data_IF_658703964335
#
_entry.id   IF_658703964335
#
_cell.length_a   1.000
_cell.length_b   1.000
_cell.length_c   1.000
_cell.angle_alpha   90.00
_cell.angle_beta   90.00
_cell.angle_gamma   90.00
#
_symmetry.space_group_name_H-M   'P 1'
#
loop_
_entity.id
_entity.type
_entity.pdbx_description
1 polymer ?
#
# COMPACT_ATOMS: atom_id res chain seq x y z
N UNK A 1 -33.82 -42.39 -37.59
CA UNK A 1 -33.37 -41.46 -38.48
C UNK A 1 -34.42 -40.84 -39.10
N UNK A 2 -34.48 -39.38 -38.76
CA UNK A 2 -35.92 -38.72 -39.60
C UNK A 2 -34.96 -37.32 -40.06
N UNK A 3 -34.17 -37.27 -40.98
CA UNK A 3 -34.37 -35.80 -41.86
C UNK A 3 -34.71 -34.98 -42.03
N UNK A 4 -35.42 -33.70 -41.02
CA UNK A 4 -35.84 -32.50 -41.41
C UNK A 4 -35.17 -31.42 -42.17
N UNK A 5 -35.56 -31.46 -43.60
CA UNK A 5 -34.88 -30.05 -44.60
C UNK A 5 -36.03 -29.06 -44.29
N UNK A 6 -35.15 -28.07 -44.33
CA UNK A 6 -35.32 -26.41 -44.10
C UNK A 6 -35.45 -26.39 -45.43
N UNK A 7 -36.63 -25.39 -45.98
CA UNK A 7 -36.57 -24.80 -47.79
C UNK A 7 -36.24 -23.26 -47.22
N UNK A 8 -35.49 -22.97 -48.60
CA UNK A 8 -34.80 -21.55 -49.00
C UNK A 8 -35.98 -20.86 -49.44
N UNK A 9 -36.22 -19.48 -48.53
CA UNK A 9 -36.86 -18.30 -49.06
C UNK A 9 -36.04 -17.40 -49.36
N UNK A 10 -35.98 -17.33 -51.14
CA UNK A 10 -35.62 -16.14 -51.84
C UNK A 10 -36.49 -14.87 -51.10
N UNK A 11 -35.31 -13.87 -50.75
CA UNK A 11 -35.59 -12.69 -50.23
C UNK A 11 -35.43 -11.53 -51.74
N UNK A 12 -36.16 -11.08 -52.43
CA UNK A 12 -35.84 -9.88 -53.33
C UNK A 12 -35.14 -8.80 -52.71
N UNK A 13 -33.96 -8.47 -53.66
CA UNK A 13 -33.89 -7.23 -53.50
C UNK A 13 -35.07 -5.81 -53.75
N UNK A 14 -35.19 -5.18 -53.13
CA UNK A 14 -35.62 -3.68 -52.92
C UNK A 14 -34.63 -2.70 -53.32
N UNK A 15 -33.86 -1.71 -54.16
CA UNK A 15 -33.03 -0.73 -53.88
C UNK A 15 -34.16 0.35 -53.89
N UNK A 16 -34.11 1.03 -52.61
CA UNK A 16 -34.70 2.46 -52.71
C UNK A 16 -33.57 3.53 -52.44
N UNK A 17 -33.78 4.55 -53.16
CA UNK A 17 -32.45 5.46 -53.28
C UNK A 17 -33.01 6.56 -52.14
N UNK A 18 -32.18 6.77 -51.49
CA UNK A 18 -32.10 7.87 -50.08
C UNK A 18 -31.42 8.95 -50.59
N UNK A 19 -31.36 10.02 -50.66
CA UNK A 19 -30.79 11.13 -51.10
C UNK A 19 -30.08 11.31 -49.80
N UNK A 20 -28.88 11.62 -50.29
CA UNK A 20 -27.83 12.42 -49.19
C UNK A 20 -28.08 13.98 -48.72
N UNK A 21 -28.62 13.89 -48.11
CA UNK A 21 -28.95 15.22 -47.51
C UNK A 21 -27.32 15.68 -46.64
N UNK A 22 -26.33 15.84 -47.22
CA UNK A 22 -25.10 16.51 -46.53
C UNK A 22 -25.53 17.45 -45.14
N UNK A 23 -26.25 17.78 -44.07
CA UNK A 23 -25.95 18.29 -42.67
C UNK A 23 -24.77 17.96 -42.64
N UNK A 24 -24.31 19.50 -43.05
CA UNK A 24 -22.89 19.87 -42.33
C UNK A 24 -23.17 20.47 -40.59
N UNK A 25 -22.79 19.13 -40.04
CA UNK A 25 -23.07 19.77 -38.23
C UNK A 25 -21.67 20.57 -38.18
N UNK A 26 -22.00 21.55 -37.59
CA UNK A 26 -20.11 22.12 -36.83
C UNK A 26 -19.48 21.06 -36.24
N UNK A 27 -18.38 20.87 -36.63
CA UNK A 27 -17.66 20.08 -35.57
C UNK A 27 -17.89 20.62 -34.32
N UNK A 28 -17.93 19.46 -33.14
CA UNK A 28 -18.10 19.86 -32.19
C UNK A 28 -16.65 20.36 -31.68
N UNK A 29 -16.09 21.28 -31.55
CA UNK A 29 -14.60 21.42 -30.86
C UNK A 29 -14.94 20.36 -29.46
N UNK A 30 -13.57 19.68 -29.35
CA UNK A 30 -13.47 19.10 -28.86
C UNK A 30 -13.35 20.07 -27.32
N UNK A 31 -13.95 19.81 -26.36
CA UNK A 31 -13.66 20.94 -25.57
C UNK A 31 -13.41 20.14 -24.84
N UNK A 32 -11.43 20.50 -24.84
CA UNK A 32 -10.59 20.04 -23.78
C UNK A 32 -10.97 19.79 -22.85
N UNK A 33 -11.58 18.47 -22.18
CA UNK A 33 -11.23 18.38 -21.13
C UNK A 33 -10.58 19.31 -20.02
N UNK A 34 -11.02 19.93 -18.75
CA UNK A 34 -10.38 20.81 -17.91
C UNK A 34 -9.12 19.63 -17.41
N UNK A 35 -8.09 20.22 -17.74
CA UNK A 35 -6.94 19.72 -17.39
C UNK A 35 -6.74 19.29 -15.54
N UNK A 36 -6.62 18.36 -15.46
CA UNK A 36 -6.98 17.95 -14.02
C UNK A 36 -5.80 18.18 -13.07
N UNK A 37 -6.11 18.98 -12.49
CA UNK A 37 -5.57 19.80 -10.95
C UNK A 37 -4.14 18.63 -11.21
N UNK A 38 -3.98 17.30 -11.55
CA UNK A 38 -3.33 16.10 -11.47
C UNK A 38 -2.24 15.86 -12.46
N UNK A 39 -2.27 16.70 -13.60
CA UNK A 39 -1.21 16.31 -14.40
C UNK A 39 0.28 17.28 -14.51
N UNK A 40 0.26 17.68 -13.00
CA UNK A 40 1.80 17.69 -13.20
C UNK A 40 2.28 16.99 -12.12
N UNK A 41 3.12 15.65 -12.76
CA UNK A 41 4.02 15.12 -12.61
C UNK A 41 4.46 14.98 -11.55
N UNK A 42 4.61 14.92 -10.19
CA UNK A 42 5.25 14.79 -9.06
C UNK A 42 5.00 14.02 -8.23
N UNK A 43 5.34 14.25 -7.45
CA UNK A 43 4.88 13.07 -5.98
C UNK A 43 3.45 13.46 -5.34
N UNK A 44 3.10 14.42 -5.35
CA UNK A 44 2.09 14.56 -5.11
C UNK A 44 1.31 14.68 -5.24
N UNK A 45 1.16 14.86 -7.27
CA UNK A 45 0.08 14.52 -8.14
C UNK A 45 -0.21 13.00 -7.84
N UNK A 46 0.57 12.13 -7.29
CA UNK A 46 0.36 10.80 -7.58
C UNK A 46 -0.34 10.45 -6.33
N UNK A 47 -0.35 10.98 -5.74
CA UNK A 47 -0.92 10.53 -4.37
C UNK A 47 -2.31 11.31 -4.18
N UNK A 48 -2.69 12.42 -4.87
CA UNK A 48 -3.70 13.44 -4.65
C UNK A 48 -4.69 12.60 -5.65
N UNK A 49 -3.94 11.77 -6.83
CA UNK A 49 -4.97 11.20 -7.76
C UNK A 49 -5.64 9.89 -7.58
N UNK A 50 -4.30 9.37 -6.67
CA UNK A 50 -5.07 8.03 -6.14
C UNK A 50 -6.01 8.50 -4.90
N UNK A 51 -5.97 9.14 -4.41
CA UNK A 51 -7.32 9.60 -3.23
C UNK A 51 -8.42 10.08 -3.86
N UNK A 52 -8.47 10.62 -5.10
CA UNK A 52 -9.46 11.08 -5.77
C UNK A 52 -10.20 10.03 -7.10
N UNK A 53 -9.06 9.28 -7.23
CA UNK A 53 -10.32 8.03 -7.58
C UNK A 53 -10.47 6.66 -6.83
N UNK A 54 -9.94 6.84 -5.51
CA UNK A 54 -10.35 5.77 -4.27
C UNK A 54 -12.13 6.61 -4.06
N UNK A 55 -12.39 8.44 -4.12
CA UNK A 55 -12.99 8.89 -3.39
C UNK A 55 -14.25 8.39 -4.30
N UNK A 56 -13.91 7.74 -5.67
CA UNK A 56 -14.60 8.16 -6.52
C UNK A 56 -15.06 6.21 -6.69
N UNK A 57 -14.47 5.90 -6.02
CA UNK A 57 -14.75 4.12 -5.47
C UNK A 57 -15.89 4.12 -4.67
N UNK A 58 -16.65 2.41 -4.49
CA UNK A 58 -17.34 2.57 -3.72
C UNK A 58 -16.73 1.98 -2.11
N UNK A 59 -15.48 1.61 -2.97
CA UNK A 59 -14.46 0.50 -1.78
C UNK A 59 -13.63 1.97 -1.19
N UNK A 60 -13.37 3.22 -1.77
CA UNK A 60 -12.58 3.67 -1.34
C UNK A 60 -12.74 4.37 0.21
N UNK A 61 -13.27 4.52 0.93
CA UNK A 61 -13.64 4.27 2.54
C UNK A 61 -12.82 3.29 3.34
N UNK A 62 -12.78 2.03 2.76
CA UNK A 62 -12.13 0.64 2.64
C UNK A 62 -10.53 1.46 2.75
N UNK A 63 -10.19 1.60 0.97
CA UNK A 63 -8.52 1.79 0.73
C UNK A 63 -8.42 2.72 1.66
N UNK A 64 -8.43 3.97 1.90
CA UNK A 64 -7.95 4.59 3.38
C UNK A 64 -7.86 4.29 4.45
N UNK A 65 -8.68 3.36 4.68
CA UNK A 65 -8.47 2.74 5.65
C UNK A 65 -7.29 1.32 5.59
N UNK A 66 -7.19 0.78 4.74
CA UNK A 66 -6.27 -0.11 4.66
C UNK A 66 -4.78 0.55 3.94
N UNK A 67 -4.47 1.97 4.14
CA UNK A 67 -3.31 2.56 3.36
C UNK A 67 -2.14 2.74 5.26
N UNK A 68 -0.70 2.40 4.84
CA UNK A 68 0.08 2.84 5.49
C UNK A 68 -0.34 4.30 6.07
N UNK A 69 -0.23 4.77 7.22
CA UNK A 69 0.09 5.92 7.76
C UNK A 69 1.04 6.73 6.87
N UNK A 70 0.55 7.67 6.38
CA UNK A 70 1.50 9.14 5.55
C UNK A 70 2.90 9.14 6.55
N UNK A 71 4.06 8.97 6.32
CA UNK A 71 5.35 9.34 6.95
C UNK A 71 5.83 10.41 5.57
N UNK A 72 6.23 11.81 6.06
CA UNK A 72 6.76 12.85 4.97
C UNK A 72 8.12 12.02 4.79
N UNK A 73 8.71 12.39 3.33
CA UNK A 73 10.07 11.89 2.68
C UNK A 73 11.09 12.36 3.83
N UNK A 74 11.07 13.75 4.54
CA UNK A 74 11.86 14.00 5.71
C UNK A 74 12.51 13.11 6.41
N UNK A 75 11.29 12.14 7.38
CA UNK A 75 11.06 11.41 7.95
C UNK A 75 11.54 9.48 7.39
N UNK A 76 11.76 9.49 6.16
CA UNK A 76 12.75 8.40 5.76
C UNK A 76 14.18 8.49 6.54
N UNK A 77 14.79 7.62 7.04
CA UNK A 77 16.10 7.47 6.91
C UNK A 77 16.97 7.41 6.22
N UNK A 78 17.95 8.65 6.62
CA UNK A 78 18.86 9.44 5.26
C UNK A 78 18.41 10.07 3.92
N UNK A 79 17.76 11.03 4.54
CA UNK A 79 16.57 11.03 3.73
C UNK A 79 16.96 12.08 2.33
N UNK A 80 18.18 11.84 2.06
CA UNK A 80 19.24 12.46 1.23
C UNK A 80 19.49 11.46 0.08
N UNK A 81 19.73 10.50 0.62
CA UNK A 81 20.08 9.58 0.21
C UNK A 81 19.47 8.69 -1.01
N UNK A 82 20.28 8.38 -1.95
CA UNK A 82 19.50 7.97 -3.69
C UNK A 82 18.27 6.54 -3.32
N UNK A 83 18.57 6.19 -2.53
CA UNK A 83 17.74 4.97 -1.62
C UNK A 83 16.18 5.77 -1.49
N UNK A 84 16.77 6.80 -0.07
CA UNK A 84 15.38 7.56 -0.17
C UNK A 84 14.46 7.98 -1.28
N UNK A 85 15.32 9.00 -2.09
CA UNK A 85 14.73 9.62 -2.81
C UNK A 85 14.10 8.60 -4.04
N UNK A 86 14.30 7.43 -3.99
CA UNK A 86 13.70 7.03 -5.13
C UNK A 86 12.66 6.21 -4.37
N UNK A 87 12.59 5.77 -3.00
CA UNK A 87 11.63 5.25 -2.35
C UNK A 87 10.07 6.28 -2.34
N UNK A 88 10.82 7.66 -1.68
CA UNK A 88 9.91 8.42 -2.01
C UNK A 88 9.35 8.85 -3.62
N UNK A 89 9.76 8.80 -4.45
CA UNK A 89 9.61 8.90 -6.05
C UNK A 89 8.35 8.03 -6.35
N UNK A 90 8.99 6.78 -6.28
CA UNK A 90 7.94 5.67 -6.81
C UNK A 90 6.64 5.13 -5.23
N UNK A 91 7.07 5.43 -4.24
CA UNK A 91 6.29 4.55 -3.41
C UNK A 91 4.98 5.51 -3.03
N UNK A 92 4.76 6.78 -3.55
CA UNK A 92 3.83 7.37 -3.53
C UNK A 92 2.37 7.60 -4.09
N UNK A 93 3.17 7.26 -5.26
CA UNK A 93 2.26 7.31 -6.83
C UNK A 93 0.93 6.71 -6.38
N UNK A 94 1.01 5.67 -5.68
CA UNK A 94 -0.38 4.79 -5.24
C UNK A 94 -1.04 4.91 -3.94
N UNK A 95 -0.49 4.93 -3.29
CA UNK A 95 -0.61 4.85 -1.94
C UNK A 95 0.19 6.29 -0.82
N UNK A 96 -0.09 6.25 0.26
CA UNK A 96 1.27 7.44 1.36
C UNK A 96 2.13 6.37 1.27
N UNK A 97 3.40 7.34 1.56
CA UNK A 97 4.73 7.00 1.71
C UNK A 97 5.14 5.65 2.93
N UNK A 98 5.58 4.43 2.87
CA UNK A 98 5.20 3.50 3.84
C UNK A 98 6.84 3.57 4.50
N UNK A 99 6.55 3.48 5.74
CA UNK A 99 8.04 3.28 6.63
C UNK A 99 8.92 2.30 6.55
N UNK A 100 10.03 2.44 5.67
CA UNK A 100 11.01 0.85 5.65
C UNK A 100 10.56 0.19 7.06
N UNK A 101 10.30 0.85 8.18
CA UNK A 101 10.51 0.04 9.24
C UNK A 101 8.88 -1.08 9.81
N UNK A 102 7.79 -0.50 8.47
CA UNK A 102 7.11 -1.63 8.57
C UNK A 102 7.08 -3.18 8.26
N UNK A 103 8.21 -3.26 7.25
CA UNK A 103 8.84 -5.17 7.31
C UNK A 103 9.98 -5.49 7.44
N UNK A 104 10.18 -6.69 7.70
CA UNK A 104 11.77 -7.08 8.38
C UNK A 104 12.08 -6.82 7.08
N UNK A 105 13.88 -6.90 7.00
CA UNK A 105 14.54 -6.45 5.92
C UNK A 105 14.43 -7.81 4.64
N UNK A 106 14.14 -9.07 4.90
CA UNK A 106 13.91 -10.03 3.97
C UNK A 106 12.72 -10.17 3.24
N UNK A 107 11.51 -9.16 3.94
CA UNK A 107 10.09 -9.45 3.52
C UNK A 107 9.84 -8.09 2.36
N UNK A 108 11.20 -7.27 2.42
CA UNK A 108 11.18 -6.09 1.84
C UNK A 108 11.16 -6.30 -0.03
N UNK A 109 12.21 -7.32 -0.19
CA UNK A 109 12.09 -8.29 -1.58
C UNK A 109 10.82 -8.32 -2.30
N UNK A 110 10.43 -9.17 -1.65
CA UNK A 110 9.07 -9.67 -2.49
C UNK A 110 8.02 -8.52 -2.25
N UNK A 111 8.27 -8.05 -1.19
CA UNK A 111 7.29 -6.55 -1.49
C UNK A 111 7.21 -5.73 -2.48
N UNK A 112 9.08 -5.33 -2.82
CA UNK A 112 8.96 -4.11 -3.89
C UNK A 112 8.53 -5.33 -5.15
N UNK A 113 9.10 -6.39 -5.29
CA UNK A 113 8.46 -7.48 -6.52
C UNK A 113 7.15 -6.95 -6.77
N UNK A 114 6.01 -7.25 -5.92
CA UNK A 114 4.79 -7.41 -6.27
C UNK A 114 4.14 -5.88 -6.72
N UNK A 115 4.98 -4.54 -5.59
CA UNK A 115 4.36 -3.49 -6.26
C UNK A 115 5.36 -3.17 -7.66
N UNK A 116 6.49 -3.74 -7.86
CA UNK A 116 6.74 -3.69 -9.39
C UNK A 116 6.03 -4.30 -10.69
N UNK A 117 5.24 -5.18 -9.85
CA UNK A 117 4.13 -6.10 -10.93
C UNK A 117 2.83 -5.31 -11.42
N UNK A 118 2.63 -4.72 -10.21
CA UNK A 118 1.51 -3.63 -10.25
C UNK A 118 1.46 -2.73 -10.96
N UNK A 119 3.00 -2.31 -10.80
CA UNK A 119 3.17 -0.70 -11.60
C UNK A 119 3.32 -1.04 -12.66
N UNK A 120 3.83 -2.28 -13.42
CA UNK A 120 4.05 -2.45 -14.90
C UNK A 120 2.43 -3.62 -15.44
N UNK A 121 1.53 -2.92 -14.80
CA UNK A 121 0.36 -3.60 -14.89
C UNK A 121 -0.21 -4.94 -14.80
N UNK A 122 0.71 -5.62 -14.66
CA UNK A 122 0.47 -7.35 -14.59
C UNK A 122 -0.55 -7.67 -13.30
N UNK A 123 -0.89 -8.44 -13.22
CA UNK A 123 -1.82 -9.25 -12.58
C UNK A 123 -3.53 -8.55 -12.82
N UNK A 124 -4.43 -9.91 -12.20
CA UNK A 124 -5.52 -9.45 -11.84
C UNK A 124 -5.68 -8.30 -11.59
N UNK A 125 -5.85 -7.18 -12.12
CA UNK A 125 -6.67 -6.19 -11.43
C UNK A 125 -7.71 -5.38 -11.96
N UNK A 126 -8.71 -5.35 -11.00
CA UNK A 126 -10.27 -4.75 -11.24
C UNK A 126 -9.83 -3.30 -11.86
N UNK A 127 -11.20 -2.92 -12.70
CA UNK A 127 -11.14 -1.68 -13.51
C UNK A 127 -10.14 -0.33 -12.79
N UNK A 128 -10.89 0.02 -10.97
CA UNK A 128 -10.41 0.81 -10.51
C UNK A 128 -8.55 0.68 -10.33
N UNK A 129 -8.49 -0.55 -10.01
CA UNK A 129 -6.56 -0.57 -10.05
C UNK A 129 -5.67 -0.24 -11.71
N UNK A 130 -6.51 -0.79 -12.57
CA UNK A 130 -6.37 -0.67 -13.92
C UNK A 130 -6.03 0.88 -14.58
N UNK A 131 -7.21 1.87 -14.00
CA UNK A 131 -6.95 2.70 -14.04
C UNK A 131 -6.60 3.77 -13.49
N UNK A 132 -6.07 3.25 -11.82
CA UNK A 132 -4.62 4.24 -10.98
C UNK A 132 -3.25 4.07 -11.55
N UNK A 133 -3.32 2.90 -12.22
CA UNK A 133 -1.71 2.40 -12.90
C UNK A 133 -1.34 2.89 -13.97
N UNK A 134 -2.44 3.45 -14.61
CA UNK A 134 -1.97 3.77 -16.35
C UNK A 134 -1.27 4.90 -16.50
N UNK A 135 -1.04 6.07 -15.45
CA UNK A 135 0.07 6.79 -15.66
C UNK A 135 1.00 6.79 -14.36
N UNK A 136 1.35 5.15 -14.26
CA UNK A 136 2.36 4.79 -13.22
C UNK A 136 3.50 4.32 -13.72
N UNK A 137 4.75 5.35 -13.01
CA UNK A 137 6.20 5.02 -13.78
C UNK A 137 6.80 4.03 -12.62
N UNK A 138 7.37 3.39 -13.57
CA UNK A 138 8.24 1.83 -13.24
C UNK A 138 9.52 2.37 -12.72
N UNK A 139 10.06 1.93 -11.71
CA UNK A 139 12.11 2.41 -11.34
C UNK A 139 12.71 1.29 -12.37
N UNK A 140 13.60 1.25 -13.08
CA UNK A 140 14.25 0.25 -13.58
C UNK A 140 15.07 -0.49 -12.43
N UNK A 141 15.21 -1.86 -13.39
CA UNK A 141 15.88 -2.65 -12.73
C UNK A 141 16.98 -2.44 -11.42
N UNK A 142 18.11 -1.02 -12.29
CA UNK A 142 19.05 -0.43 -11.15
C UNK A 142 18.79 -0.01 -9.84
N UNK A 143 17.30 1.18 -10.29
CA UNK A 143 16.06 2.00 -9.35
C UNK A 143 15.85 0.53 -8.67
N UNK A 144 15.52 -0.17 -8.90
CA UNK A 144 15.08 -1.10 -7.91
C UNK A 144 15.47 -2.09 -7.32
N UNK A 145 16.86 -2.32 -7.36
CA UNK A 145 18.07 -2.80 -6.52
C UNK A 145 18.82 -1.77 -5.21
N UNK A 146 18.61 -0.11 -6.25
CA UNK A 146 19.52 0.79 -4.79
C UNK A 146 17.87 0.99 -3.84
N UNK A 147 16.40 0.52 -4.62
CA UNK A 147 15.45 0.92 -3.94
C UNK A 147 15.37 -0.50 -2.79
N UNK A 148 15.35 -1.60 -3.35
CA UNK A 148 15.30 -2.84 -2.59
C UNK A 148 16.23 -2.32 -1.38
N UNK A 149 17.70 -2.44 -1.64
CA UNK A 149 18.83 -2.74 -1.19
C UNK A 149 18.59 -1.32 0.46
N UNK A 150 18.00 -0.07 0.17
CA UNK A 150 17.48 0.60 1.27
C UNK A 150 16.71 -0.07 2.00
N UNK A 151 15.36 -0.38 1.69
CA UNK A 151 14.41 -0.53 2.52
C UNK A 151 14.58 -1.84 3.32
N UNK A 152 15.54 -3.08 2.85
CA UNK A 152 16.18 -3.67 3.48
C UNK A 152 17.20 -3.03 4.20
N UNK A 153 17.98 -1.98 4.26
CA UNK A 153 19.53 -1.58 5.55
C UNK A 153 18.70 -0.82 6.51
N UNK A 154 17.25 -0.39 6.14
CA UNK A 154 16.39 0.17 7.14
C UNK A 154 15.17 -0.46 7.65
N UNK A 155 14.39 -1.46 7.00
CA UNK A 155 13.83 -2.24 7.97
C UNK A 155 13.88 -2.52 8.74
N UNK A 156 12.67 -3.35 9.78
CA UNK A 156 12.45 -3.60 11.06
C UNK A 156 13.45 -4.25 11.23
N UNK A 157 14.09 -3.97 12.37
CA UNK A 157 15.15 -4.88 13.01
C UNK A 157 14.31 -6.15 13.94
N UNK A 158 14.91 -6.93 13.92
CA UNK A 158 13.82 -8.43 14.83
C UNK A 158 14.92 -8.62 15.97
N UNK A 159 14.04 -8.69 17.31
CA UNK A 159 14.40 -9.16 18.36
C UNK A 159 15.28 -10.93 18.61
N UNK A 160 16.08 -11.50 18.57
CA UNK A 160 16.12 -12.42 18.65
C UNK A 160 15.60 -13.08 19.27
N UNK A 161 14.41 -14.36 18.76
CA UNK A 161 13.83 -15.45 19.07
C UNK A 161 13.94 -16.02 20.27
N UNK A 162 15.12 -16.52 20.55
CA UNK A 162 16.04 -17.09 21.90
C UNK A 162 16.13 -16.17 23.22
N UNK A 163 16.10 -15.06 22.91
CA UNK A 163 16.23 -14.15 23.45
C UNK A 163 15.84 -14.49 25.58
N UNK A 164 16.50 -14.50 26.54
CA UNK A 164 16.04 -14.79 26.97
C UNK A 164 15.00 -13.83 28.32
N UNK A 165 15.09 -12.52 27.97
CA UNK A 165 13.95 -11.90 28.11
C UNK A 165 12.42 -12.13 27.62
N UNK A 166 12.34 -12.92 26.41
CA UNK A 166 10.97 -13.50 26.33
C UNK A 166 10.03 -14.62 27.33
N UNK A 167 11.16 -15.05 28.23
CA UNK A 167 10.33 -16.45 28.67
C UNK A 167 9.67 -15.81 29.97
N UNK A 168 10.65 -14.50 30.09
CA UNK A 168 9.02 -13.68 31.25
C UNK A 168 7.75 -13.75 30.81
N UNK A 169 6.78 -13.08 31.75
CA UNK A 169 5.18 -13.29 31.65
C UNK A 169 4.97 -11.85 30.34
N UNK A 170 5.84 -10.42 30.85
CA UNK A 170 5.84 -9.85 29.89
C UNK A 170 6.35 -10.04 28.56
N UNK A 171 7.28 -10.72 28.33
CA UNK A 171 7.83 -10.76 27.22
C UNK A 171 7.63 -11.96 26.28
N UNK A 172 6.48 -12.44 27.09
CA UNK A 172 5.76 -13.71 26.46
C UNK A 172 4.38 -13.20 25.35
N UNK A 173 3.75 -11.87 26.71
CA UNK A 173 3.07 -11.05 26.13
C UNK A 173 3.81 -10.57 25.18
N UNK A 174 4.51 -9.80 24.79
CA UNK A 174 5.15 -8.61 24.36
C UNK A 174 5.08 -9.95 22.71
N UNK A 175 6.27 -10.96 22.77
CA UNK A 175 5.83 -12.02 21.54
C UNK A 175 4.90 -12.25 20.81
N UNK A 176 4.00 -12.67 21.70
CA UNK A 176 2.19 -13.41 21.54
C UNK A 176 1.92 -11.54 20.77
N UNK A 177 1.83 -10.06 21.47
CA UNK A 177 1.13 -9.49 20.45
C UNK A 177 1.55 -8.84 19.21
N UNK A 178 3.41 -8.61 19.42
CA UNK A 178 3.45 -7.99 18.21
C UNK A 178 4.14 -9.33 17.09
N UNK A 179 4.07 -10.26 17.03
CA UNK A 179 4.49 -11.57 15.81
C UNK A 179 3.31 -11.73 15.46
N UNK A 180 1.95 -11.40 15.63
CA UNK A 180 0.92 -11.52 14.98
C UNK A 180 0.53 -10.81 13.18
N UNK A 181 1.26 -9.51 12.97
CA UNK A 181 1.24 -9.08 12.07
C UNK A 181 2.93 -9.15 11.10
N UNK A 182 4.22 -8.88 12.13
CA UNK A 182 5.22 -8.75 11.71
C UNK A 182 6.44 -9.53 12.80
N UNK A 183 7.36 -9.13 12.36
CA UNK A 183 8.56 -10.24 12.91
C UNK A 183 8.98 -9.51 14.30
N UNK A 184 8.90 -10.03 15.49
CA UNK A 184 9.52 -9.91 16.74
C UNK A 184 10.19 -8.27 17.03
N UNK A 185 9.57 -7.08 17.02
CA UNK A 185 10.38 -6.05 17.18
C UNK A 185 11.72 -6.07 18.07
N UNK A 186 13.11 -5.34 17.94
CA UNK A 186 13.75 -5.22 18.94
C UNK A 186 13.65 -3.73 19.83
N UNK A 187 13.48 -4.35 20.90
CA UNK A 187 13.14 -2.94 22.04
C UNK A 187 14.04 -1.85 22.01
N UNK A 188 15.25 -2.21 21.35
CA UNK A 188 16.51 -0.92 21.25
C UNK A 188 16.11 -0.47 20.11
N UNK A 189 15.13 -0.17 19.40
CA UNK A 189 14.78 0.43 17.83
C UNK A 189 14.55 1.64 18.55
N UNK A 190 13.63 1.85 19.27
CA UNK A 190 13.29 3.05 20.34
C UNK A 190 13.98 3.45 21.97
N UNK A 191 13.47 4.41 22.39
CA UNK A 191 13.91 5.10 23.65
C UNK A 191 13.01 4.86 24.77
N UNK A 192 13.29 4.93 25.70
CA UNK A 192 11.62 4.06 27.05
C UNK A 192 10.87 5.42 26.34
N UNK A 193 10.98 6.29 25.99
CA UNK A 193 9.92 7.61 26.31
C UNK A 193 9.20 7.55 24.71
N UNK A 194 9.93 6.92 23.20
CA UNK A 194 9.20 6.52 22.42
C UNK A 194 8.32 5.54 22.12
N UNK A 195 8.85 4.31 23.26
CA UNK A 195 7.55 2.90 23.10
C UNK A 195 6.50 3.37 23.30
N UNK A 196 5.70 3.98 24.61
CA UNK A 196 4.60 4.56 24.38
C UNK A 196 3.55 4.37 23.43
N UNK A 197 3.90 6.10 22.87
CA UNK A 197 3.55 6.32 21.59
C UNK A 197 3.21 5.52 20.70
N UNK A 198 4.48 4.27 20.55
CA UNK A 198 4.57 3.40 19.36
C UNK A 198 3.67 2.28 19.67
N UNK A 199 3.31 1.88 21.01
CA UNK A 199 2.70 0.87 21.19
C UNK A 199 1.22 1.22 21.08
N UNK A 200 0.64 2.37 21.36
CA UNK A 200 -0.44 2.92 20.93
C UNK A 200 -0.98 2.95 19.73
N UNK A 201 0.16 3.64 18.88
CA UNK A 201 -0.43 3.34 17.39
C UNK A 201 -0.11 1.63 16.57
N UNK A 202 0.26 0.49 17.24
CA UNK A 202 -0.07 -0.59 16.97
C UNK A 202 -1.23 -1.38 17.13
N UNK A 203 -1.86 -0.64 18.55
CA UNK A 203 -2.98 -0.95 18.81
C UNK A 203 -4.09 -0.01 17.62
N UNK A 204 -4.08 0.91 17.52
CA UNK A 204 -4.74 1.38 16.29
C UNK A 204 -4.64 0.84 15.01
N UNK A 205 -3.82 0.44 14.40
CA UNK A 205 -3.39 -0.72 13.49
C UNK A 205 -3.93 -2.24 13.81
N UNK A 206 -4.22 -2.48 14.61
CA UNK A 206 -4.71 -3.71 15.50
C UNK A 206 -5.86 -3.13 14.92
N UNK A 207 -6.77 -2.63 15.84
CA UNK A 207 -7.93 -2.32 15.87
C UNK A 207 -8.66 -1.97 14.20
N UNK A 208 -7.55 -1.30 13.97
CA UNK A 208 -8.19 -1.35 12.12
C UNK A 208 -8.12 -2.35 11.10
N UNK A 209 -7.01 -3.12 11.44
CA UNK A 209 -6.73 -4.48 10.92
C UNK A 209 -7.77 -5.75 10.76
N UNK A 210 -8.45 -5.31 12.56
CA UNK A 210 -9.65 -6.14 12.58
C UNK A 210 -10.56 -5.90 12.53
N UNK A 211 -10.55 -4.60 11.94
CA UNK A 211 -12.38 -4.01 11.24
C UNK A 211 -12.16 -4.68 9.42
N UNK A 212 -10.86 -4.72 8.95
CA UNK A 212 -10.82 -5.35 7.57
C UNK A 212 -10.88 -6.77 7.60
N UNK A 213 -10.37 -7.66 8.11
CA UNK A 213 -10.45 -8.70 8.26
C UNK A 213 -11.89 -9.35 8.59
N UNK A 214 -12.47 -8.97 9.20
CA UNK A 214 -13.83 -9.10 10.40
C UNK A 214 -13.35 -9.72 11.93
N UNK A 215 -14.42 -8.93 12.70
CA UNK A 215 -14.17 -9.31 14.04
C UNK A 215 -14.00 -10.57 14.23
N UNK A 216 -14.46 -11.91 14.07
CA UNK A 216 -14.87 -13.15 14.48
C UNK A 216 -13.17 -13.97 14.38
N UNK A 217 -12.23 -13.42 13.54
CA UNK A 217 -10.72 -14.09 13.45
C UNK A 217 -10.42 -13.89 15.03
N UNK A 218 -10.68 -12.93 15.36
CA UNK A 218 -10.48 -11.84 17.10
C UNK A 218 -11.34 -12.38 18.10
N UNK A 219 -11.76 -12.96 18.33
CA UNK A 219 -13.24 -13.11 19.28
C UNK A 219 -12.15 -14.40 20.64
N UNK A 220 -10.81 -14.72 19.85
CA UNK A 220 -10.49 -16.17 20.53
C UNK A 220 -9.09 -15.36 21.15
N UNK A 221 -8.63 -14.20 20.76
CA UNK A 221 -7.44 -13.27 21.09
C UNK A 221 -7.63 -13.00 22.80
N UNK A 222 -6.15 -13.23 23.19
CA UNK A 222 -5.82 -13.11 24.63
C UNK A 222 -6.16 -11.29 25.21
N UNK A 223 -6.81 -11.02 26.66
CA UNK A 223 -6.63 -9.82 26.41
C UNK A 223 -5.18 -9.16 26.56
N UNK A 224 -4.78 -8.48 25.75
CA UNK A 224 -3.35 -7.92 26.08
C UNK A 224 -3.33 -6.95 27.11
N UNK A 225 -2.31 -7.08 28.24
CA UNK A 225 -2.20 -6.04 29.13
C UNK A 225 -1.02 -5.14 28.51
N UNK A 226 -1.05 -4.15 27.43
CA UNK A 226 -0.43 -3.55 27.04
C UNK A 226 0.51 -2.45 27.70
N UNK A 227 0.37 -2.33 29.28
CA UNK A 227 0.36 -1.67 29.99
C UNK A 227 2.60 -2.70 30.40
N UNK A 228 2.14 -3.45 30.37
CA UNK A 228 3.01 -4.87 30.87
C UNK A 228 3.52 -4.88 29.73
N UNK A 229 3.09 -4.48 28.47
CA UNK A 229 4.19 -4.82 27.39
C UNK A 229 5.06 -3.41 26.79
N UNK A 230 4.53 -2.64 27.15
CA UNK A 230 5.25 -1.13 27.55
C UNK A 230 6.33 -1.24 28.24
N UNK A 231 6.41 -1.59 29.54
CA UNK A 231 7.27 -1.67 30.44
C UNK A 231 8.26 -2.36 30.11
N UNK A 232 7.92 -3.78 29.41
CA UNK A 232 9.17 -4.84 29.01
C UNK A 232 9.88 -3.96 27.80
N UNK A 233 9.44 -3.03 26.93
CA UNK A 233 10.02 -2.64 25.72
C UNK A 233 10.51 -1.20 26.39
N UNK A 234 10.17 -0.45 27.46
CA UNK A 234 10.78 0.90 28.09
C UNK A 234 12.11 -0.44 29.07
N UNK A 235 12.12 -0.99 29.47
CA UNK A 235 13.41 -2.13 30.14
C UNK A 235 14.03 -2.51 29.36
N UNK A 236 14.03 -3.03 27.83
CA UNK A 236 15.19 -3.01 26.88
C UNK A 236 14.71 -2.20 26.07
N UNK A 237 15.18 -1.15 25.97
CA UNK A 237 14.94 -0.12 25.22
C UNK A 237 16.53 0.23 25.02
N UNK A 238 16.42 1.19 23.72
CA UNK A 238 18.20 2.11 23.44
C UNK A 238 18.02 2.85 24.89
N UNK A 239 19.53 2.60 25.41
CA UNK A 239 19.80 3.72 26.42
C UNK A 239 20.17 5.30 25.96
N UNK A 240 19.12 6.37 26.49
CA UNK A 240 19.24 7.43 26.16
C UNK A 240 20.61 7.95 26.22
N UNK A 241 22.00 8.56 25.11
CA UNK A 241 22.78 9.53 25.67
C UNK A 241 22.45 10.25 26.55
N UNK A 242 23.47 10.33 27.62
CA UNK A 242 23.05 11.37 28.53
C UNK A 242 23.29 12.98 27.96
N UNK A 243 22.64 13.94 28.29
CA UNK A 243 22.73 14.90 27.49
C UNK A 243 24.06 15.54 28.37
N UNK A 244 24.95 15.99 27.96
CA UNK A 244 26.06 16.45 27.87
C UNK A 244 26.14 17.86 28.50
#
# INVERSE_FOLDING_TARGET
MRSVTVPRSTIRWLAAALAVLACNAPAADSASSPSSPFDKGGTEGGVARAKYLWSQSPHGKLLERILPRAIEPSELPEPLSEGARLTARYCVQCHYLPSPQMHSPDKWTTIVERMLWRMQGRGNMGALMKEMMDKVEAPTDQETGVLTAYLKKHGQQEMDSGHPALKSEAGRMFNIACTQCHGLPDPRRHTPREWPAVVERMKEYMAWANTVVGADALKTMPVLDTTEIVRFLQRYARVEPKAK
#
